data_IF_446895680198
#
_entry.id   IF_446895680198
#
_cell.length_a   1.000
_cell.length_b   1.000
_cell.length_c   1.000
_cell.angle_alpha   90.00
_cell.angle_beta   90.00
_cell.angle_gamma   90.00
#
_symmetry.space_group_name_H-M   'P 1'
#
loop_
_entity.id
_entity.type
_entity.pdbx_description
1 polymer ?
#
# COMPACT_ATOMS: atom_id res chain seq x y z
N UNK A 1 -14.91 5.52 -5.71
CA UNK A 1 -13.27 4.73 -5.29
C UNK A 1 -13.53 4.58 -3.84
N UNK A 2 -12.40 3.71 -3.64
CA UNK A 2 -12.85 2.94 -2.60
C UNK A 2 -12.55 4.12 -1.15
N UNK A 3 -13.13 4.00 0.00
CA UNK A 3 -13.46 5.18 1.18
C UNK A 3 -12.32 4.97 1.63
N UNK A 4 -11.19 5.52 2.02
CA UNK A 4 -10.20 5.74 3.45
C UNK A 4 -10.41 5.28 4.12
N UNK A 5 -11.92 4.71 5.05
CA UNK A 5 -11.97 4.36 6.00
C UNK A 5 -11.29 1.88 5.53
N UNK A 6 -11.87 2.11 4.30
CA UNK A 6 -11.69 0.44 3.75
C UNK A 6 -10.83 0.40 3.80
N UNK A 7 -9.40 1.13 3.50
CA UNK A 7 -7.89 1.25 3.14
C UNK A 7 -6.98 1.33 4.23
N UNK A 8 -7.81 1.68 5.33
CA UNK A 8 -6.35 2.49 6.37
C UNK A 8 -6.93 1.68 8.05
N UNK A 9 -9.03 0.96 8.13
CA UNK A 9 -9.71 0.96 9.04
C UNK A 9 -9.23 -0.59 9.48
N UNK A 10 -7.69 -1.10 9.25
CA UNK A 10 -7.35 -2.19 9.19
C UNK A 10 -6.13 -2.38 10.34
N UNK A 11 -5.74 -3.62 10.96
CA UNK A 11 -4.23 -3.91 11.88
C UNK A 11 -3.42 -3.96 10.87
N UNK A 12 -2.97 -4.23 9.79
CA UNK A 12 -2.33 -4.32 8.38
C UNK A 12 -1.92 -2.73 8.30
N UNK A 13 -2.77 -2.30 7.85
CA UNK A 13 -2.18 -0.47 7.53
C UNK A 13 -1.74 0.48 8.71
N UNK A 14 -2.34 0.14 10.20
CA UNK A 14 -1.89 0.46 11.11
C UNK A 14 -0.49 0.17 11.59
N UNK A 15 -0.37 -0.91 11.82
CA UNK A 15 1.06 -1.38 11.93
C UNK A 15 1.91 -1.18 10.83
N UNK A 16 1.96 -1.37 9.73
CA UNK A 16 2.63 -0.55 8.34
C UNK A 16 3.25 0.56 8.67
N UNK A 17 2.12 1.68 9.11
CA UNK A 17 2.37 2.98 9.05
C UNK A 17 3.07 3.44 10.36
N UNK A 18 2.87 2.67 11.75
CA UNK A 18 3.70 3.36 13.22
C UNK A 18 5.22 2.62 12.65
N UNK A 19 5.43 1.18 11.89
CA UNK A 19 6.82 1.03 11.17
C UNK A 19 7.11 2.22 10.86
N UNK A 20 6.86 2.70 9.43
CA UNK A 20 7.21 3.98 8.79
C UNK A 20 7.07 5.00 10.05
N UNK A 21 6.33 5.61 10.93
CA UNK A 21 6.50 6.46 11.71
C UNK A 21 8.11 6.06 12.50
N UNK A 22 8.23 4.73 12.88
CA UNK A 22 9.65 4.68 13.46
C UNK A 22 10.41 4.88 12.71
N UNK A 23 10.54 4.73 11.30
CA UNK A 23 11.65 5.11 10.61
C UNK A 23 11.77 6.45 9.84
N UNK A 24 10.61 7.35 9.98
CA UNK A 24 10.61 8.88 9.83
C UNK A 24 11.56 9.42 11.04
N UNK A 25 11.48 9.17 12.25
CA UNK A 25 12.68 9.48 13.25
C UNK A 25 13.99 9.11 12.58
N UNK A 26 14.49 8.21 12.64
CA UNK A 26 15.97 7.82 11.79
C UNK A 26 16.00 8.72 10.56
N UNK A 27 15.18 9.13 9.68
CA UNK A 27 14.93 10.22 8.44
C UNK A 27 15.38 11.13 8.96
N UNK A 28 14.93 11.86 9.91
CA UNK A 28 15.08 12.89 10.70
C UNK A 28 16.45 13.30 10.87
N UNK A 29 16.29 12.42 11.85
CA UNK A 29 17.73 12.54 12.33
C UNK A 29 19.14 12.53 11.34
N UNK A 30 19.17 11.73 10.05
CA UNK A 30 19.85 11.61 9.09
C UNK A 30 19.86 13.26 8.32
N UNK A 31 18.67 13.94 8.17
CA UNK A 31 18.52 15.05 7.47
C UNK A 31 19.69 16.24 8.19
N UNK A 32 19.37 16.22 9.61
CA UNK A 32 20.06 16.63 10.41
C UNK A 32 21.77 16.61 10.10
N UNK A 33 22.06 15.73 10.34
CA UNK A 33 23.24 14.93 9.89
C UNK A 33 24.00 15.61 8.74
N UNK A 34 22.81 16.13 7.68
CA UNK A 34 23.58 15.87 6.25
C UNK A 34 23.15 14.35 5.36
N UNK A 35 23.01 13.49 5.87
CA UNK A 35 22.89 12.28 5.33
C UNK A 35 21.71 11.59 4.84
N UNK A 36 20.85 12.22 3.92
CA UNK A 36 19.73 11.99 3.97
C UNK A 36 19.85 11.43 2.18
N UNK A 37 19.17 9.88 1.88
CA UNK A 37 19.62 9.20 0.81
C UNK A 37 18.81 9.47 -0.41
N UNK A 38 19.53 9.58 -1.36
CA UNK A 38 18.71 10.88 -2.69
C UNK A 38 17.24 9.50 -2.90
N UNK A 39 16.55 10.13 -3.59
CA UNK A 39 15.54 9.62 -4.10
C UNK A 39 15.43 8.27 -5.18
N UNK A 40 16.72 7.78 -6.01
CA UNK A 40 17.50 6.76 -6.15
C UNK A 40 18.18 5.72 -5.26
N UNK A 41 18.61 6.12 -4.48
CA UNK A 41 19.53 5.34 -3.32
C UNK A 41 18.66 4.56 -2.98
N UNK A 42 18.51 3.16 -3.70
CA UNK A 42 17.74 2.05 -3.06
C UNK A 42 18.96 1.24 -1.97
N UNK A 43 18.28 1.06 -1.04
CA UNK A 43 18.99 0.74 0.04
C UNK A 43 18.72 -1.05 0.20
N UNK A 44 19.70 -1.23 -1.00
CA UNK A 44 20.01 -2.86 -1.31
C UNK A 44 20.46 -3.53 0.30
N UNK A 45 20.67 -2.73 1.57
CA UNK A 45 20.82 -3.28 2.66
C UNK A 45 19.17 -2.06 3.67
N UNK A 46 19.06 -2.34 4.73
CA UNK A 46 18.11 -1.45 5.44
C UNK A 46 18.96 -0.58 6.03
N UNK A 47 19.71 0.31 5.93
CA UNK A 47 20.87 0.94 6.23
C UNK A 47 20.07 2.69 6.35
N UNK A 48 18.93 2.79 5.65
CA UNK A 48 17.86 3.87 5.74
C UNK A 48 16.43 3.65 6.31
N UNK A 49 15.98 2.64 5.11
CA UNK A 49 14.75 2.48 5.67
C UNK A 49 14.35 1.00 6.39
N UNK A 50 13.41 0.63 7.12
CA UNK A 50 12.75 -0.97 6.48
C UNK A 50 13.24 -1.53 5.27
N UNK A 51 13.66 -2.90 5.53
CA UNK A 51 13.59 -3.29 4.15
C UNK A 51 12.29 -3.47 3.11
N UNK A 52 12.32 -3.70 1.99
CA UNK A 52 11.15 -3.83 1.57
C UNK A 52 10.16 -4.86 1.58
N UNK A 53 9.07 -4.73 1.43
CA UNK A 53 8.61 -5.51 1.59
C UNK A 53 7.04 -5.82 0.79
N UNK A 54 6.48 -7.15 0.79
CA UNK A 54 5.00 -7.63 -0.26
C UNK A 54 4.32 -8.03 0.65
N UNK A 55 3.02 -7.80 1.18
CA UNK A 55 2.26 -8.11 1.75
C UNK A 55 1.45 -8.90 0.89
N UNK A 56 0.77 -10.03 0.42
CA UNK A 56 0.00 -10.63 -0.50
C UNK A 56 -1.12 -11.70 0.08
N UNK A 57 -2.23 -11.56 -0.06
CA UNK A 57 -3.43 -12.23 0.56
C UNK A 57 -2.89 -13.89 -0.03
N UNK A 58 -2.60 -14.81 1.27
CA UNK A 58 -2.38 -15.71 0.66
C UNK A 58 -2.82 -16.49 -0.20
N UNK A 59 -4.15 -17.12 -0.26
CA UNK A 59 -4.49 -17.74 -1.35
C UNK A 59 -4.58 -17.54 -2.61
N UNK A 60 -3.85 -16.75 -3.41
CA UNK A 60 -3.44 -15.92 -4.26
C UNK A 60 -2.27 -17.07 -4.92
N UNK A 61 -1.96 -17.24 -4.22
CA UNK A 61 -0.13 -17.71 -4.52
C UNK A 61 0.05 -19.84 -4.31
N UNK A 62 0.20 -20.21 -5.18
CA UNK A 62 -0.12 -21.69 -4.98
C UNK A 62 1.29 -22.30 -4.99
N UNK A 63 2.63 -21.97 -5.27
CA UNK A 63 3.89 -21.97 -5.42
C UNK A 63 4.63 -20.89 -5.39
N UNK A 64 5.99 -21.52 -4.74
CA UNK A 64 7.36 -20.03 -5.03
C UNK A 64 7.83 -20.77 -6.55
N UNK A 65 8.78 -19.71 -6.74
CA UNK A 65 9.93 -19.52 -8.08
C UNK A 65 10.30 -20.39 -7.88
N UNK A 66 10.35 -21.68 -6.86
CA UNK A 66 10.90 -23.35 -7.18
C UNK A 66 10.19 -24.23 -7.14
N UNK A 67 8.92 -23.94 -7.66
CA UNK A 67 7.71 -24.56 -7.78
C UNK A 67 7.27 -25.27 -6.88
N UNK A 68 8.07 -25.27 -5.91
CA UNK A 68 7.56 -25.92 -4.25
C UNK A 68 6.11 -25.34 -3.62
N UNK A 69 4.97 -26.49 -3.62
CA UNK A 69 3.85 -25.73 -2.86
C UNK A 69 4.10 -24.92 -1.94
N UNK A 70 2.99 -24.05 -1.73
CA UNK A 70 3.31 -22.85 -0.38
C UNK A 70 2.62 -23.92 0.81
N UNK A 71 3.71 -23.81 2.29
CA UNK A 71 3.18 -24.34 2.91
C UNK A 71 3.58 -23.51 3.80
N UNK A 72 2.90 -23.16 4.73
CA UNK A 72 2.16 -22.03 5.91
C UNK A 72 1.71 -22.90 7.79
N UNK A 73 2.06 -22.19 8.66
CA UNK A 73 2.06 -22.72 9.92
C UNK A 73 0.47 -22.38 10.22
N UNK A 74 -0.14 -22.83 10.80
CA UNK A 74 -1.80 -22.39 11.37
C UNK A 74 -1.94 -21.72 12.46
N UNK A 75 -2.03 -21.14 12.62
CA UNK A 75 -1.83 -20.14 14.19
C UNK A 75 -3.43 -20.45 15.18
N UNK A 76 -4.52 -20.52 13.94
CA UNK A 76 -5.74 -20.39 14.18
C UNK A 76 -5.84 -19.03 14.17
N UNK A 77 -7.17 -18.26 14.76
CA UNK A 77 -7.92 -17.04 14.60
C UNK A 77 -6.69 -16.44 15.69
N UNK A 78 -5.79 -15.59 14.53
CA UNK A 78 -5.21 -14.53 15.67
C UNK A 78 -5.80 -13.16 16.00
N UNK A 79 -5.28 -12.77 17.53
CA UNK A 79 -5.54 -11.06 17.88
C UNK A 79 -4.67 -10.54 17.24
N UNK A 80 -5.65 -8.80 17.29
CA UNK A 80 -4.68 -7.73 16.90
C UNK A 80 -3.57 -7.58 17.47
N UNK A 81 -3.01 -7.83 18.44
CA UNK A 81 -1.82 -7.23 18.94
C UNK A 81 -0.67 -8.34 18.62
N UNK A 82 -1.04 -9.97 18.62
CA UNK A 82 -0.34 -10.97 18.49
C UNK A 82 -0.01 -11.17 16.52
N UNK A 83 -0.89 -10.25 15.48
CA UNK A 83 -1.09 -10.49 14.35
C UNK A 83 0.39 -8.50 14.29
N UNK A 84 0.36 -8.23 14.76
CA UNK A 84 0.98 -6.90 14.68
C UNK A 84 2.45 -7.18 14.79
N UNK A 85 2.91 -7.97 15.55
CA UNK A 85 3.98 -8.66 16.28
C UNK A 85 4.52 -9.40 14.94
N UNK A 86 3.73 -10.37 14.62
CA UNK A 86 4.07 -10.88 13.04
C UNK A 86 4.89 -10.23 11.90
N UNK A 87 3.69 -9.13 11.69
CA UNK A 87 3.94 -8.05 10.69
C UNK A 87 5.21 -7.13 10.95
N UNK A 88 5.96 -6.92 12.49
CA UNK A 88 7.30 -6.45 12.50
C UNK A 88 7.91 -7.64 12.56
N UNK A 89 8.08 -8.87 12.49
CA UNK A 89 8.80 -9.84 12.11
C UNK A 89 9.03 -9.78 10.74
N UNK A 90 7.91 -9.72 10.08
CA UNK A 90 8.07 -9.96 8.76
C UNK A 90 8.55 -9.02 7.81
N UNK A 91 8.69 -7.78 8.12
CA UNK A 91 9.16 -6.71 7.93
C UNK A 91 10.99 -6.57 7.25
N UNK A 92 11.24 -7.72 8.50
CA UNK A 92 12.88 -8.21 8.28
C UNK A 92 13.31 -8.72 6.99
N UNK A 93 12.40 -9.37 6.21
CA UNK A 93 12.50 -10.21 4.58
C UNK A 93 12.25 -9.01 3.61
N UNK A 94 13.14 -9.12 2.54
CA UNK A 94 12.43 -8.17 1.82
C UNK A 94 11.85 -8.87 0.20
N UNK A 95 11.62 -10.11 0.58
CA UNK A 95 10.62 -11.13 0.15
C UNK A 95 9.11 -10.74 0.69
N UNK A 96 8.56 -11.77 -0.57
CA UNK A 96 7.18 -11.43 -0.22
C UNK A 96 6.87 -12.49 1.04
N UNK A 97 5.58 -11.93 1.97
CA UNK A 97 4.99 -12.61 2.87
C UNK A 97 3.49 -12.58 2.88
N UNK A 98 2.87 -14.10 2.43
CA UNK A 98 1.58 -14.25 2.47
C UNK A 98 0.74 -14.52 3.36
N UNK A 99 -0.19 -13.58 3.70
CA UNK A 99 -1.14 -13.88 4.49
C UNK A 99 -2.74 -14.82 4.72
N UNK A 100 -2.44 -15.26 5.56
CA UNK A 100 -3.90 -16.17 5.51
C UNK A 100 -4.69 -15.65 7.10
N UNK A 101 -5.59 -16.00 7.11
CA UNK A 101 -7.15 -15.93 8.12
C UNK A 101 -6.30 -16.36 9.29
N UNK A 102 -6.05 -18.00 9.19
CA UNK A 102 -5.20 -18.53 10.53
C UNK A 102 -3.50 -18.94 10.11
N UNK A 103 -2.87 -17.96 9.53
CA UNK A 103 -1.94 -18.19 9.47
C UNK A 103 -0.91 -17.01 8.66
N UNK A 104 0.48 -17.36 8.61
CA UNK A 104 1.33 -16.56 7.70
C UNK A 104 2.56 -17.25 7.33
N UNK A 105 3.08 -16.89 6.32
CA UNK A 105 4.32 -17.42 6.13
C UNK A 105 4.99 -16.08 5.40
N UNK A 106 6.78 -15.82 5.84
CA UNK A 106 7.42 -14.77 4.75
C UNK A 106 8.47 -15.02 4.40
N UNK A 107 9.39 -14.72 3.68
CA UNK A 107 10.15 -14.89 3.30
C UNK A 107 10.29 -15.75 1.74
N UNK A 108 8.94 -15.45 1.22
CA UNK A 108 8.61 -16.07 -0.30
C UNK A 108 9.05 -15.39 -1.08
N UNK A 109 10.01 -16.55 -1.93
CA UNK A 109 10.44 -15.83 -3.57
C UNK A 109 9.42 -16.75 -4.50
N UNK A 110 9.44 -15.10 -5.49
CA UNK A 110 7.95 -15.02 -6.56
C UNK A 110 8.72 -15.25 -7.56
N UNK A 111 7.83 -16.11 -9.04
CA UNK A 111 8.55 -15.97 -9.81
C UNK A 111 8.06 -14.92 -10.45
N UNK A 112 8.34 -13.76 -10.66
CA UNK A 112 8.18 -12.64 -11.75
C UNK A 112 7.46 -13.10 -13.22
N UNK A 113 8.50 -13.97 -13.86
CA UNK A 113 7.88 -14.21 -15.22
C UNK A 113 6.43 -14.95 -15.30
N UNK A 114 5.94 -15.49 -14.16
CA UNK A 114 5.13 -16.42 -13.99
C UNK A 114 3.62 -15.57 -14.19
N UNK A 115 3.57 -14.68 -13.27
CA UNK A 115 2.78 -13.52 -12.72
C UNK A 115 2.69 -12.49 -13.95
N UNK A 116 3.77 -11.92 -14.38
CA UNK A 116 4.03 -11.07 -15.73
C UNK A 116 2.99 -12.03 -17.32
N UNK A 117 3.15 -13.11 -17.60
CA UNK A 117 2.58 -13.63 -18.25
C UNK A 117 1.10 -13.78 -17.78
N UNK A 118 0.71 -14.44 -16.74
CA UNK A 118 -0.68 -14.62 -16.18
C UNK A 118 -1.24 -13.20 -16.50
N UNK A 119 -0.51 -12.05 -15.95
CA UNK A 119 -1.75 -10.50 -16.47
C UNK A 119 -1.29 -10.59 -17.42
N UNK A 120 -0.78 -10.28 -18.64
CA UNK A 120 -0.84 -10.37 -20.14
C UNK A 120 -1.72 -11.34 -20.66
N UNK A 121 -1.78 -12.68 -20.41
CA UNK A 121 -3.07 -13.49 -20.87
C UNK A 121 -4.29 -12.81 -20.49
N UNK A 122 -4.29 -12.59 -19.18
CA UNK A 122 -5.88 -12.53 -18.63
C UNK A 122 -6.23 -11.15 -19.06
N UNK A 123 -5.50 -10.29 -19.88
CA UNK A 123 -5.59 -9.16 -20.68
C UNK A 123 -5.84 -9.14 -21.90
N UNK A 124 -5.01 -9.95 -22.72
CA UNK A 124 -4.87 -9.92 -24.24
C UNK A 124 -6.45 -10.92 -23.95
N UNK A 125 -7.47 -11.57 -23.49
CA UNK A 125 -8.77 -12.26 -23.40
C UNK A 125 -9.74 -11.17 -22.92
N UNK A 126 -9.20 -10.68 -22.19
CA UNK A 126 -10.69 -9.68 -21.66
C UNK A 126 -10.65 -8.73 -22.91
N UNK A 127 -9.93 -8.01 -23.57
CA UNK A 127 -9.48 -7.33 -24.53
C UNK A 127 -10.19 -7.85 -25.84
N UNK A 128 -10.00 -9.45 -26.35
CA UNK A 128 -10.36 -10.12 -27.07
C UNK A 128 -12.00 -10.21 -26.98
N UNK A 129 -12.41 -10.49 -25.39
CA UNK A 129 -13.64 -10.67 -25.79
C UNK A 129 -14.71 -9.40 -25.88
N UNK A 130 -14.21 -8.49 -25.44
CA UNK A 130 -14.78 -7.44 -25.14
C UNK A 130 -14.93 -6.58 -26.72
N UNK A 131 -13.95 -7.09 -27.82
CA UNK A 131 -14.40 -6.69 -28.96
C UNK A 131 -15.62 -6.90 -29.62
N UNK A 132 -16.77 -5.84 -29.19
CA UNK A 132 -18.36 -6.03 -29.75
C UNK A 132 -18.36 -6.53 -31.44
N UNK A 133 -17.27 -5.83 -32.36
CA UNK A 133 -17.57 -6.40 -33.48
C UNK A 133 -16.48 -6.90 -34.00
N UNK A 134 -16.30 -7.93 -34.43
CA UNK A 134 -14.93 -8.65 -35.20
C UNK A 134 -14.68 -8.15 -36.15
N UNK A 135 -13.93 -6.65 -36.22
CA UNK A 135 -13.88 -6.20 -37.15
C UNK A 135 -12.17 -6.55 -37.56
N UNK A 136 -12.37 -7.74 -39.08
CA UNK A 136 -10.97 -7.64 -39.43
C UNK A 136 -10.03 -6.11 -39.88
N UNK A 137 -9.61 -5.31 -38.96
CA UNK A 137 -8.91 -4.47 -39.56
C UNK A 137 -7.50 -4.73 -39.41
N UNK A 138 -6.84 -3.69 -40.44
CA UNK A 138 -5.18 -3.82 -41.01
C UNK A 138 -4.61 -3.45 -39.77
N UNK A 139 -5.28 -3.00 -38.43
CA UNK A 139 -4.30 -2.90 -37.48
C UNK A 139 -4.07 -3.74 -37.17
N UNK A 140 -2.67 -3.67 -36.32
CA UNK A 140 -1.50 -4.45 -35.77
C UNK A 140 -2.50 -4.41 -34.44
N UNK A 141 -3.21 -5.51 -33.82
CA UNK A 141 -3.80 -6.05 -32.79
C UNK A 141 -2.93 -5.45 -31.41
N UNK A 142 -2.89 -3.97 -30.78
CA UNK A 142 -2.49 -3.17 -29.64
C UNK A 142 -1.81 -4.77 -28.74
N UNK A 143 -1.09 -5.17 -28.48
CA UNK A 143 -0.15 -6.13 -27.44
C UNK A 143 -0.29 -5.32 -26.19
N UNK A 144 -0.37 -6.06 -24.91
CA UNK A 144 -0.68 -5.46 -23.95
C UNK A 144 0.86 -5.53 -23.39
N UNK A 145 1.44 -5.30 -23.20
CA UNK A 145 2.96 -5.38 -22.22
C UNK A 145 2.59 -6.13 -21.00
N UNK A 146 3.83 -6.40 -20.56
CA UNK A 146 3.59 -6.24 -18.68
C UNK A 146 3.89 -4.48 -18.38
N UNK A 147 4.59 -3.93 -19.38
CA UNK A 147 5.53 -2.73 -18.54
C UNK A 147 4.19 -1.97 -18.83
N UNK A 148 3.02 -1.66 -19.64
CA UNK A 148 1.98 -1.41 -19.96
C UNK A 148 1.04 -1.69 -18.51
N UNK A 149 0.99 -2.52 -18.30
CA UNK A 149 0.11 -2.99 -16.86
C UNK A 149 1.14 -2.34 -15.18
N UNK A 150 2.30 -2.42 -15.67
CA UNK A 150 2.99 -2.19 -14.46
C UNK A 150 2.63 -0.80 -14.52
N UNK A 151 2.88 0.43 -15.37
CA UNK A 151 2.91 1.98 -15.88
C UNK A 151 1.46 2.35 -15.03
N UNK A 152 0.35 1.26 -15.52
CA UNK A 152 -0.97 1.69 -15.02
C UNK A 152 -1.11 1.59 -13.47
N UNK A 153 -0.42 0.89 -12.43
CA UNK A 153 -0.77 0.66 -11.14
C UNK A 153 0.60 1.75 -10.66
N UNK A 154 1.10 2.22 -11.14
CA UNK A 154 2.28 3.34 -10.62
C UNK A 154 1.87 4.90 -10.64
N UNK A 155 2.33 5.65 -9.96
CA UNK A 155 2.27 7.22 -9.68
C UNK A 155 3.07 8.27 -10.57
N UNK A 156 2.69 8.67 -11.07
CA UNK A 156 3.60 9.35 -12.30
C UNK A 156 4.86 9.79 -11.89
N UNK A 157 5.19 9.74 -10.66
CA UNK A 157 6.40 10.49 -10.33
C UNK A 157 7.69 9.30 -10.03
N UNK A 158 6.86 8.04 -10.27
CA UNK A 158 7.95 6.60 -10.10
C UNK A 158 7.85 6.51 -11.91
N UNK A 159 9.20 6.57 -12.03
CA UNK A 159 9.76 6.60 -13.67
C UNK A 159 10.43 4.86 -13.88
N UNK A 160 9.93 4.06 -14.78
CA UNK A 160 10.55 2.78 -15.43
C UNK A 160 12.33 3.17 -15.46
N UNK A 161 13.22 2.31 -15.34
CA UNK A 161 12.72 1.05 -15.24
C UNK A 161 12.05 0.49 -13.85
N UNK A 162 11.48 -0.14 -13.66
CA UNK A 162 10.53 -0.70 -12.69
C UNK A 162 11.42 -2.02 -11.88
N UNK A 163 12.00 -1.63 -10.64
CA UNK A 163 12.45 -3.06 -9.57
C UNK A 163 11.37 -3.88 -9.46
N UNK A 164 12.05 -4.89 -9.18
CA UNK A 164 11.01 -6.38 -9.26
C UNK A 164 9.94 -6.24 -8.26
N UNK A 165 10.00 -5.82 -7.07
CA UNK A 165 8.75 -5.85 -6.69
C UNK A 165 7.59 -5.27 -6.88
N UNK A 166 8.02 -3.85 -7.73
CA UNK A 166 7.34 -3.32 -8.34
C UNK A 166 5.67 -3.76 -9.39
N UNK A 167 7.06 -4.42 -10.13
CA UNK A 167 6.75 -6.02 -11.38
C UNK A 167 5.67 -6.75 -11.01
N UNK A 168 6.36 -7.32 -9.97
CA UNK A 168 5.63 -8.54 -9.10
C UNK A 168 4.42 -8.24 -8.34
N UNK A 169 4.51 -7.40 -7.77
CA UNK A 169 3.41 -6.78 -6.83
C UNK A 169 1.55 -6.24 -8.30
N UNK A 170 2.47 -5.60 -8.98
CA UNK A 170 1.18 -4.90 -10.02
C UNK A 170 0.86 -6.22 -10.64
N UNK A 171 1.60 -7.24 -11.25
CA UNK A 171 1.28 -8.50 -12.02
C UNK A 171 0.39 -8.94 -10.89
N UNK A 172 0.56 -9.37 -9.96
CA UNK A 172 -0.19 -10.18 -8.58
C UNK A 172 -1.73 -9.26 -9.00
N UNK A 173 -1.89 -8.29 -8.44
CA UNK A 173 -2.50 -7.31 -8.27
C UNK A 173 -3.92 -7.83 -9.58
N UNK A 174 -3.55 -8.02 -10.51
CA UNK A 174 -4.42 -8.31 -11.37
C UNK A 174 -4.73 -9.74 -11.42
N UNK A 175 -4.47 -10.85 -10.83
CA UNK A 175 -4.71 -12.18 -10.26
C UNK A 175 -5.82 -11.55 -8.95
N UNK A 176 -6.24 -10.61 -8.36
CA UNK A 176 -6.90 -11.15 -7.74
C UNK A 176 -7.74 -9.79 -8.00
N UNK A 177 -7.65 -8.83 -9.29
CA UNK A 177 -8.43 -8.02 -9.64
C UNK A 177 -9.44 -9.19 -10.24
N UNK A 178 -9.28 -9.74 -10.95
CA UNK A 178 -9.71 -10.61 -12.10
C UNK A 178 -9.26 -12.80 -11.85
N UNK A 179 -9.60 -12.72 -10.29
CA UNK A 179 -9.35 -13.63 -9.93
C UNK A 179 -10.24 -15.16 -10.90
N UNK A 180 -11.39 -15.08 -11.24
CA UNK A 180 -11.94 -16.56 -12.44
C UNK A 180 -10.64 -16.76 -13.13
N UNK A 181 -10.52 -15.60 -14.11
CA UNK A 181 -9.25 -16.14 -15.50
C UNK A 181 -7.97 -15.95 -14.74
N UNK A 182 -7.37 -15.36 -13.61
CA UNK A 182 -6.53 -15.86 -12.94
C UNK A 182 -6.54 -17.69 -12.38
N UNK A 183 -7.16 -17.98 -12.34
CA UNK A 183 -7.92 -19.57 -11.90
C UNK A 183 -7.84 -20.50 -13.10
N UNK A 184 -8.17 -19.56 -14.24
CA UNK A 184 -8.48 -20.33 -15.29
C UNK A 184 -6.86 -20.40 -15.76
N UNK A 185 -6.07 -19.51 -16.12
CA UNK A 185 -4.56 -19.22 -16.02
C UNK A 185 -4.04 -20.49 -15.18
N UNK A 186 -3.86 -20.35 -14.16
CA UNK A 186 -3.21 -21.46 -13.19
C UNK A 186 -3.73 -23.11 -13.52
N UNK A 187 -4.85 -23.28 -13.53
CA UNK A 187 -5.83 -24.68 -14.12
C UNK A 187 -4.64 -25.12 -15.11
N UNK A 188 -4.28 -24.22 -16.49
CA UNK A 188 -4.25 -25.09 -17.83
C UNK A 188 -2.42 -24.62 -17.55
N UNK A 189 -1.62 -23.79 -16.58
CA UNK A 189 -0.97 -23.90 -16.70
C UNK A 189 -0.12 -24.83 -16.19
N UNK A 190 -0.38 -25.04 -14.65
CA UNK A 190 -0.17 -25.47 -13.59
C UNK A 190 -0.84 -27.47 -13.87
N UNK A 191 -1.24 -27.70 -14.84
CA UNK A 191 -1.72 -28.94 -14.87
C UNK A 191 -2.98 -29.40 -13.84
N UNK A 192 -4.12 -28.61 -13.47
CA UNK A 192 -3.81 -28.85 -11.98
C UNK A 192 -5.25 -30.20 -11.96
N UNK A 193 -5.05 -31.22 -11.52
CA UNK A 193 -5.75 -32.27 -11.14
C UNK A 193 -7.27 -31.85 -10.43
N UNK A 194 -8.23 -32.81 -10.55
CA UNK A 194 -9.84 -31.99 -10.27
C UNK A 194 -10.00 -31.89 -8.45
N UNK A 195 -8.66 -32.26 -7.64
CA UNK A 195 -8.71 -32.01 -6.46
C UNK A 195 -7.91 -31.01 -5.95
N UNK A 196 -6.75 -30.41 -6.88
CA UNK A 196 -5.89 -29.47 -7.05
C UNK A 196 -7.18 -28.21 -7.13
N UNK A 197 -7.70 -28.01 -8.27
CA UNK A 197 -8.50 -27.09 -9.03
C UNK A 197 -9.50 -27.08 -7.89
N UNK A 198 -10.44 -28.06 -6.83
CA UNK A 198 -11.25 -27.75 -5.62
C UNK A 198 -10.42 -26.90 -4.55
N UNK A 199 -9.31 -27.34 -4.01
CA UNK A 199 -8.24 -26.70 -3.43
C UNK A 199 -8.04 -25.50 -3.35
N UNK A 200 -7.58 -25.31 -4.50
CA UNK A 200 -6.58 -23.44 -5.05
C UNK A 200 -8.05 -22.91 -5.55
N UNK A 201 -9.35 -23.34 -5.75
CA UNK A 201 -10.67 -22.67 -5.94
C UNK A 201 -10.87 -21.74 -4.61
N UNK A 202 -10.85 -22.61 -3.62
CA UNK A 202 -11.18 -22.36 -2.60
C UNK A 202 -10.18 -21.65 -1.45
N UNK A 203 -9.20 -21.81 -1.82
CA UNK A 203 -8.20 -20.59 -1.23
C UNK A 203 -8.21 -19.52 -2.48
N UNK A 204 -8.21 -19.51 -3.30
CA UNK A 204 -8.55 -18.41 -3.76
C UNK A 204 -9.42 -17.48 -3.87
N UNK A 205 -10.98 -18.14 -3.53
CA UNK A 205 -12.06 -17.30 -2.67
C UNK A 205 -11.79 -16.70 -1.47
N UNK A 206 -11.11 -17.73 -0.69
CA UNK A 206 -10.95 -17.37 0.91
C UNK A 206 -9.94 -15.82 1.00
N UNK A 207 -8.78 -15.80 -0.65
CA UNK A 207 -8.55 -14.38 -0.52
C UNK A 207 -8.70 -13.31 -0.72
N UNK A 208 -9.73 -13.65 -0.95
CA UNK A 208 -10.94 -12.45 -1.25
C UNK A 208 -11.27 -11.95 -0.19
N UNK A 209 -11.89 -12.44 0.97
CA UNK A 209 -12.21 -11.90 1.73
C UNK A 209 -11.05 -11.10 3.24
N UNK A 210 -11.59 -10.23 3.79
CA UNK A 210 -11.09 -9.60 4.87
C UNK A 210 -11.20 -10.82 5.78
N UNK A 211 -9.88 -10.89 6.66
CA UNK A 211 -9.17 -11.83 7.87
C UNK A 211 -9.40 -11.02 8.65
N UNK A 212 -9.95 -11.54 9.84
CA UNK A 212 -11.17 -10.88 10.96
C UNK A 212 -10.20 -11.70 12.43
N UNK A 213 -10.09 -11.07 13.43
CA UNK A 213 -9.35 -11.34 14.82
C UNK A 213 -10.66 -12.12 15.67
N UNK A 214 -10.70 -12.82 16.36
CA UNK A 214 -11.64 -13.39 17.05
C UNK A 214 -12.61 -12.25 18.39
N UNK A 215 -12.18 -11.23 18.24
CA UNK A 215 -12.52 -9.80 18.91
C UNK A 215 -13.49 -9.25 17.96
N UNK A 216 -13.50 -9.31 16.52
CA UNK A 216 -13.90 -8.96 15.38
C UNK A 216 -13.25 -7.70 14.31
N UNK A 217 -11.99 -7.60 14.97
CA UNK A 217 -11.20 -6.30 14.34
C UNK A 217 -10.48 -6.76 13.00
N UNK A 218 -10.74 -6.40 11.94
CA UNK A 218 -10.27 -6.65 10.58
C UNK A 218 -8.60 -6.23 10.78
N UNK A 219 -8.07 -7.41 10.23
CA UNK A 219 -6.72 -8.02 10.50
C UNK A 219 -6.00 -7.52 9.28
N UNK A 220 -6.65 -7.55 8.34
CA UNK A 220 -6.15 -7.35 6.58
C UNK A 220 -7.23 -7.64 5.72
N UNK A 221 -7.50 -6.68 4.93
CA UNK A 221 -8.54 -6.67 3.46
C UNK A 221 -8.03 -7.56 2.29
N UNK A 222 -8.86 -7.55 1.43
CA UNK A 222 -8.14 -8.46 0.40
C UNK A 222 -7.77 -7.13 -0.87
N UNK A 223 -6.10 -6.66 -0.32
CA UNK A 223 -5.60 -6.24 -1.08
C UNK A 223 -3.88 -6.26 -1.11
N UNK A 224 -2.90 -6.11 -2.00
CA UNK A 224 -1.88 -6.51 -1.45
C UNK A 224 -1.50 -5.06 -0.96
N UNK A 225 -0.05 -5.14 -0.14
CA UNK A 225 0.37 -3.87 -0.02
C UNK A 225 2.06 -4.04 -0.38
N UNK A 226 2.56 -2.99 -0.61
CA UNK A 226 4.23 -3.01 -1.42
C UNK A 226 4.80 -1.69 -0.32
N UNK A 227 5.73 -2.19 0.56
CA UNK A 227 6.36 -0.85 0.91
C UNK A 227 7.64 -0.94 0.57
N UNK A 228 7.76 0.05 0.05
CA UNK A 228 9.37 0.40 -0.70
C UNK A 228 9.99 0.83 -0.02
N UNK A 229 11.67 0.96 -0.10
CA UNK A 229 12.34 1.74 1.11
C UNK A 229 12.97 2.65 0.44
N UNK A 230 12.71 3.02 -0.89
CA UNK A 230 13.16 4.13 -1.54
C UNK A 230 12.01 5.28 -1.34
N UNK A 231 12.82 6.26 -1.23
CA UNK A 231 11.91 7.50 -1.70
C UNK A 231 11.87 8.36 -2.79
N UNK A 232 10.82 7.48 -3.65
CA UNK A 232 10.42 8.24 -5.12
C UNK A 232 10.05 9.59 -4.70
N UNK A 233 10.07 10.45 -3.63
CA UNK A 233 9.61 11.72 -3.80
C UNK A 233 10.91 12.87 -3.13
N UNK A 234 11.16 13.71 -3.55
CA UNK A 234 11.91 14.37 -2.52
C UNK A 234 11.28 14.95 -1.33
N UNK A 235 10.04 15.54 -1.40
CA UNK A 235 9.28 15.96 0.01
C UNK A 235 9.06 14.27 0.62
N UNK A 236 8.89 13.22 0.08
CA UNK A 236 8.49 12.06 1.35
C UNK A 236 10.16 11.69 1.71
N UNK A 237 10.01 11.67 3.44
CA UNK A 237 10.82 11.15 4.08
C UNK A 237 10.84 9.43 4.21
N UNK A 238 9.94 8.97 3.68
CA UNK A 238 10.35 7.10 3.88
C UNK A 238 10.09 6.78 2.68
N UNK A 239 10.18 5.35 2.44
CA UNK A 239 9.80 4.38 1.44
C UNK A 239 8.27 4.90 1.25
N UNK A 240 7.43 4.66 -0.24
CA UNK A 240 6.42 4.67 -0.44
C UNK A 240 5.70 3.16 0.16
N UNK A 241 4.55 3.33 0.74
CA UNK A 241 3.77 2.14 0.64
C UNK A 241 2.56 2.47 -0.67
N UNK A 242 2.71 1.46 -1.17
CA UNK A 242 1.68 0.91 -2.73
C UNK A 242 0.60 -0.21 -1.78
N UNK A 243 -0.67 0.25 -2.24
CA UNK A 243 -1.76 -0.56 -2.10
C UNK A 243 -2.35 -0.96 -3.52
N UNK A 244 -2.32 -1.93 -3.80
CA UNK A 244 -2.78 -2.61 -5.10
C UNK A 244 -4.25 -4.14 -4.89
N UNK A 245 -4.62 -4.49 -6.47
CA UNK A 245 -5.76 -4.91 -6.24
C UNK A 245 -6.84 -4.16 -5.41
N UNK A 246 -6.95 -2.80 -5.35
CA UNK A 246 -8.27 -1.95 -4.85
C UNK A 246 -9.21 -1.48 -5.60
N UNK A 247 -10.36 -2.32 -5.93
CA UNK A 247 -11.35 -1.93 -7.08
C UNK A 247 -10.70 -2.97 -8.38
N UNK A 248 -10.90 -1.83 -9.61
CA UNK A 248 -11.15 -2.01 -10.99
C UNK A 248 -9.32 -2.26 -11.37
N UNK A 249 -8.91 -2.27 -12.95
CA UNK A 249 -7.56 -2.37 -13.02
C UNK A 249 -7.08 -0.74 -12.86
N UNK A 250 -5.92 -0.70 -12.98
CA UNK A 250 -5.32 0.64 -12.85
C UNK A 250 -5.81 1.51 -11.43
N UNK A 251 -6.82 0.74 -10.49
CA UNK A 251 -7.29 1.36 -9.17
C UNK A 251 -6.10 1.12 -8.54
N UNK A 252 -5.41 2.19 -7.43
CA UNK A 252 -4.49 1.80 -6.18
C UNK A 252 -4.55 3.16 -5.51
N UNK A 253 -3.78 2.97 -4.35
CA UNK A 253 -3.30 3.71 -3.61
C UNK A 253 -2.04 4.01 -3.43
N UNK A 254 -1.32 4.84 -2.58
CA UNK A 254 -0.28 5.39 -2.67
C UNK A 254 -0.34 5.90 -0.56
N UNK A 255 0.34 5.66 0.43
CA UNK A 255 0.66 6.38 1.04
C UNK A 255 2.41 7.14 1.39
N UNK A 256 2.41 8.27 2.11
CA UNK A 256 3.65 8.47 1.74
C UNK A 256 3.72 9.42 3.62
N UNK A 257 4.68 9.83 4.20
CA UNK A 257 5.20 10.18 4.92
C UNK A 257 5.68 11.88 4.14
N UNK A 258 4.84 12.84 4.58
CA UNK A 258 5.26 14.12 3.44
C UNK A 258 5.66 15.40 4.18
N UNK A 259 6.73 16.23 4.03
CA UNK A 259 6.62 17.74 4.67
C UNK A 259 5.69 18.63 4.10
N UNK A 260 5.31 19.43 4.95
CA UNK A 260 3.98 20.37 4.93
C UNK A 260 5.00 21.52 4.21
N UNK A 261 5.06 21.20 2.69
CA UNK A 261 5.36 22.13 1.91
C UNK A 261 4.57 23.22 1.32
N UNK A 262 4.74 24.32 0.48
CA UNK A 262 4.29 24.94 -0.49
C UNK A 262 3.37 24.23 -1.47
N UNK A 263 4.22 23.13 -2.14
CA UNK A 263 3.80 22.32 -3.39
C UNK A 263 2.56 21.36 -2.11
N UNK A 264 2.91 20.56 -0.80
CA UNK A 264 1.71 19.80 -0.77
C UNK A 264 0.57 20.75 -0.28
N UNK A 265 0.39 22.01 0.11
CA UNK A 265 -0.51 22.81 0.49
C UNK A 265 -1.38 23.22 -0.16
N UNK A 266 -0.66 23.68 -1.20
CA UNK A 266 -1.24 23.78 -2.96
C UNK A 266 -2.42 22.74 -3.51
N UNK A 267 -1.37 21.65 -3.27
CA UNK A 267 -1.88 20.03 -3.81
C UNK A 267 -3.53 19.96 -2.68
N UNK A 268 -3.15 19.79 -1.38
CA UNK A 268 -4.34 19.61 -0.55
C UNK A 268 -5.80 20.86 -0.26
N UNK A 269 -5.20 22.54 -0.61
CA UNK A 269 -6.25 23.24 -1.31
C UNK A 269 -6.77 22.84 -2.37
N UNK A 270 -6.45 22.45 -3.76
CA UNK A 270 -7.22 22.22 -4.74
C UNK A 270 -7.89 21.04 -4.62
N UNK A 271 -7.64 19.64 -3.54
CA UNK A 271 -8.41 18.52 -3.45
C UNK A 271 -8.94 18.95 -2.05
N UNK A 272 -9.53 19.85 -1.73
CA UNK A 272 -10.39 20.43 -0.63
C UNK A 272 -9.68 19.68 0.63
N UNK A 273 -8.47 19.65 0.78
CA UNK A 273 -8.10 18.85 2.11
C UNK A 273 -7.42 20.11 3.04
N UNK A 274 -7.97 19.76 4.06
CA UNK A 274 -7.14 21.16 5.15
C UNK A 274 -6.16 19.85 6.23
N UNK A 275 -4.83 20.82 6.14
CA UNK A 275 -3.92 20.19 7.30
C UNK A 275 -4.04 20.86 8.37
N UNK A 276 -4.22 20.04 9.18
CA UNK A 276 -4.69 20.24 10.84
C UNK A 276 -3.27 20.04 11.97
N UNK A 277 -3.14 20.67 12.97
CA UNK A 277 -2.56 20.11 14.10
C UNK A 277 -2.13 18.67 14.42
N UNK A 278 -3.22 18.50 14.56
CA UNK A 278 -3.75 17.04 15.04
C UNK A 278 -3.29 15.42 13.74
N UNK A 279 -3.23 16.16 12.72
CA UNK A 279 -2.87 15.48 11.34
C UNK A 279 -1.00 15.27 11.36
N UNK A 280 -0.42 15.80 12.15
CA UNK A 280 1.12 15.88 12.18
C UNK A 280 1.64 14.77 12.74
N UNK A 281 2.50 13.83 11.95
CA UNK A 281 3.28 12.83 12.72
C UNK A 281 4.60 12.57 13.06
N UNK A 282 4.80 13.92 12.20
CA UNK A 282 6.28 14.49 13.49
C UNK A 282 6.55 16.05 13.03
N UNK A 283 7.27 17.02 14.08
CA UNK A 283 7.67 17.72 14.24
C UNK A 283 9.35 17.89 14.27
N UNK A 284 9.68 18.30 13.67
CA UNK A 284 11.69 18.68 13.88
C UNK A 284 11.93 19.30 12.85
N UNK A 285 12.95 20.23 13.52
CA UNK A 285 13.82 21.23 13.18
C UNK A 285 12.74 22.43 12.25
N UNK A 286 11.48 22.48 12.95
CA UNK A 286 10.80 23.64 11.99
C UNK A 286 10.00 22.94 11.10
N UNK A 287 10.57 21.40 10.41
CA UNK A 287 9.78 20.70 9.42
C UNK A 287 8.38 19.87 10.15
N UNK A 288 7.26 20.19 9.48
CA UNK A 288 5.81 19.52 10.09
C UNK A 288 5.94 18.42 9.06
N UNK A 289 5.81 17.14 9.39
CA UNK A 289 5.46 15.99 8.46
C UNK A 289 4.25 14.98 8.87
N UNK A 290 2.89 14.86 7.76
CA UNK A 290 1.90 14.65 7.37
C UNK A 290 1.76 13.32 6.77
N UNK A 291 0.41 12.48 6.85
CA UNK A 291 0.65 11.38 5.81
C UNK A 291 -0.60 11.53 5.07
N UNK A 292 -0.01 11.46 4.03
CA UNK A 292 -0.68 11.33 3.17
C UNK A 292 -0.94 10.31 1.84
N UNK A 293 -2.29 10.05 1.81
CA UNK A 293 -3.09 9.07 1.28
C UNK A 293 -3.31 9.53 -0.42
N UNK A 294 -3.26 9.00 -1.34
CA UNK A 294 -3.53 9.04 -2.80
C UNK A 294 -4.09 7.93 -3.58
N UNK A 295 -5.67 7.96 -3.52
CA UNK A 295 -6.30 6.95 -4.44
C UNK A 295 -6.46 7.21 -5.78
N UNK A 296 -6.07 6.31 -6.77
CA UNK A 296 -6.02 6.93 -7.99
C UNK A 296 -6.96 5.90 -8.84
N UNK A 297 -7.64 6.75 -9.53
CA UNK A 297 -9.22 6.13 -10.39
C UNK A 297 -8.41 5.00 -11.03
N UNK A 298 -9.97 3.84 -11.69
CA UNK A 298 -9.31 3.10 -12.36
C UNK A 298 -9.09 3.87 -14.11
N UNK A 299 -7.83 2.79 -14.42
CA UNK A 299 -7.17 3.09 -16.37
C UNK A 299 -6.96 2.31 -16.87
N UNK A 300 -6.70 2.72 -17.90
CA UNK A 300 -6.53 1.61 -19.43
C UNK A 300 -5.05 1.23 -19.11
N UNK A 301 -4.67 0.39 -20.07
CA UNK A 301 -3.13 -0.36 -19.93
C UNK A 301 -2.97 0.31 -20.88
N UNK A 302 -1.20 0.63 -20.33
CA UNK A 302 -0.13 1.59 -21.35
C UNK A 302 -0.46 2.79 -20.54
N UNK A 303 -1.68 3.38 -19.40
CA UNK A 303 -2.12 4.78 -19.35
C UNK A 303 -1.88 5.10 -17.59
N UNK A 304 -0.96 6.20 -17.52
CA UNK A 304 -0.96 6.65 -15.93
C UNK A 304 -2.22 7.86 -15.90
N UNK A 305 -2.82 7.56 -14.23
CA UNK A 305 -3.67 8.16 -14.24
C UNK A 305 -3.67 9.56 -13.49
N UNK A 306 -3.72 10.48 -14.37
CA UNK A 306 -3.50 12.35 -12.76
C UNK A 306 -4.64 12.20 -12.02
N UNK A 307 -5.65 11.74 -12.42
CA UNK A 307 -6.95 12.04 -11.59
C UNK A 307 -6.73 10.98 -10.26
N UNK A 308 -6.75 11.55 -9.10
CA UNK A 308 -7.17 10.83 -7.85
C UNK A 308 -7.48 11.80 -6.84
N UNK A 309 -7.85 10.99 -5.38
CA UNK A 309 -8.64 11.83 -4.25
C UNK A 309 -7.07 12.04 -3.27
N UNK A 310 -6.63 12.99 -2.73
CA UNK A 310 -5.90 13.08 -1.53
C UNK A 310 -6.93 12.99 -0.25
N UNK A 311 -6.37 12.27 0.58
CA UNK A 311 -6.72 12.23 1.86
C UNK A 311 -5.70 13.10 2.75
N UNK A 312 -5.38 13.95 3.80
CA UNK A 312 -4.25 13.91 4.95
C UNK A 312 -4.63 12.93 6.24
N UNK A 313 -3.63 12.37 6.70
CA UNK A 313 -4.15 11.29 7.46
C UNK A 313 -3.74 11.50 8.93
N UNK A 314 -4.79 11.51 9.67
CA UNK A 314 -4.89 11.57 11.14
C UNK A 314 -4.08 10.61 11.95
N UNK A 315 -3.01 10.84 12.72
CA UNK A 315 -2.51 9.68 13.17
C UNK A 315 -3.32 9.05 14.71
N UNK A 316 -3.66 9.79 15.43
CA UNK A 316 -4.74 9.12 16.19
C UNK A 316 -6.30 9.04 15.96
N UNK A 317 -6.99 10.56 15.00
CA UNK A 317 -8.34 9.81 14.31
C UNK A 317 -8.62 8.66 13.44
N UNK A 318 -7.67 8.56 12.26
CA UNK A 318 -7.32 7.51 11.48
C UNK A 318 -6.82 5.71 11.85
N UNK A 319 -5.72 6.12 12.30
CA UNK A 319 -5.09 5.13 13.10
C UNK A 319 -5.26 4.31 14.31
N UNK A 320 -5.71 5.46 15.79
CA UNK A 320 -5.42 4.95 16.63
C UNK A 320 -3.79 5.09 17.29
N UNK A 321 -3.07 5.65 16.14
CA UNK A 321 -1.37 5.83 16.71
C UNK A 321 -1.47 7.13 17.77
N UNK A 322 -0.40 6.71 18.81
CA UNK A 322 0.31 7.69 19.83
C UNK A 322 1.80 7.70 19.54
N UNK A 323 1.76 8.95 18.21
CA UNK A 323 2.61 9.47 17.85
C UNK A 323 3.83 9.64 18.55
N UNK A 324 3.58 10.22 19.71
CA UNK A 324 4.24 11.11 21.16
C UNK A 324 5.02 10.10 21.82
N UNK A 325 4.08 8.64 22.32
CA UNK A 325 4.96 7.53 22.62
C UNK A 325 6.32 7.02 21.06
N UNK A 326 5.55 6.87 20.23
CA UNK A 326 6.32 6.48 18.77
C UNK A 326 7.83 7.20 19.10
N UNK A 327 7.73 8.63 19.27
CA UNK A 327 8.72 9.43 19.04
C UNK A 327 9.66 9.49 19.99
N UNK A 328 9.14 8.80 20.97
CA UNK A 328 10.30 8.35 21.89
C UNK A 328 11.09 7.75 22.21
N UNK A 329 10.28 6.53 22.01
CA UNK A 329 10.96 5.15 21.55
C UNK A 329 11.51 5.39 20.59
N UNK A 330 11.56 5.99 19.13
CA UNK A 330 12.44 6.06 18.17
C UNK A 330 13.57 7.07 18.64
N UNK A 331 13.25 8.17 18.88
CA UNK A 331 14.35 8.73 19.51
C UNK A 331 15.88 8.59 19.91
N UNK A 332 15.43 7.31 21.25
CA UNK A 332 16.35 7.16 21.94
C UNK A 332 16.86 6.11 21.23
N UNK A 333 16.10 4.66 20.49
CA UNK A 333 16.77 3.98 19.60
C UNK A 333 17.16 4.48 18.41
N UNK A 334 17.31 5.62 17.90
CA UNK A 334 18.21 6.26 17.03
C UNK A 334 18.86 7.23 16.77
N UNK A 335 19.52 7.65 18.77
CA UNK A 335 19.85 8.58 19.17
C UNK A 335 19.89 10.02 18.39
N UNK A 336 18.83 10.44 18.08
CA UNK A 336 18.01 11.46 17.42
C UNK A 336 18.04 12.85 18.78
N UNK A 337 19.18 13.92 18.57
CA UNK A 337 18.80 14.48 19.59
C UNK A 337 17.67 15.58 19.76
N UNK A 338 17.07 15.53 20.96
CA UNK A 338 15.55 16.80 21.56
C UNK A 338 16.20 18.09 20.53
N UNK A 339 15.15 18.44 20.49
CA UNK A 339 15.46 20.24 19.58
C UNK A 339 15.49 20.93 21.15
N UNK A 340 17.17 21.51 20.84
CA UNK A 340 17.08 22.50 21.95
C UNK A 340 15.84 24.04 21.77
N UNK A 341 15.19 23.99 22.75
CA UNK A 341 14.36 24.90 22.95
C UNK A 341 15.18 26.40 22.33
N UNK A 342 15.30 26.73 21.56
CA UNK A 342 15.36 28.24 21.20
C UNK A 342 14.12 28.91 21.38
N UNK A 343 14.42 30.04 22.57
CA UNK A 343 13.07 30.80 23.20
C UNK A 343 12.60 31.25 21.77
N UNK A 344 11.14 30.50 21.49
CA UNK A 344 10.41 31.01 20.88
C UNK A 344 9.00 30.34 21.30
N UNK A 345 8.78 30.76 22.17
CA UNK A 345 7.10 29.83 22.54
C UNK A 345 5.96 30.55 21.34
N UNK A 346 5.97 29.71 20.50
CA UNK A 346 4.33 30.45 19.93
C UNK A 346 3.21 29.69 20.78
N UNK A 347 2.35 30.54 21.38
CA UNK A 347 1.27 30.20 22.03
C UNK A 347 0.30 29.38 20.91
N UNK A 348 -0.55 28.56 21.41
CA UNK A 348 -1.19 28.15 21.15
C UNK A 348 -2.36 28.67 21.24
N UNK A 349 -2.68 29.77 20.54
CA UNK A 349 -3.90 30.16 20.67
C UNK A 349 -5.34 28.99 19.53
N UNK A 350 -6.34 28.46 20.52
CA UNK A 350 -7.18 27.55 19.60
C UNK A 350 -8.09 28.53 19.16
N UNK A 351 -8.32 27.78 17.39
CA UNK A 351 -9.39 28.18 17.14
C UNK A 351 -10.19 26.44 16.49
N UNK A 352 -11.02 26.38 16.57
CA UNK A 352 -11.68 24.92 16.56
C UNK A 352 -11.81 25.14 15.00
N UNK A 353 -11.65 23.52 14.96
CA UNK A 353 -11.80 22.80 13.53
C UNK A 353 -13.90 22.82 13.19
N UNK A 354 -14.42 23.48 11.98
CA UNK A 354 -15.93 23.07 12.21
C UNK A 354 -16.29 21.50 11.99
N UNK A 355 -17.13 20.72 12.97
CA UNK A 355 -17.66 20.04 13.37
C UNK A 355 -18.67 19.60 11.97
N UNK A 356 -18.65 18.72 11.77
CA UNK A 356 -19.12 18.34 10.50
C UNK A 356 -20.49 17.57 11.33
N UNK A 357 -21.53 18.64 11.46
CA UNK A 357 -22.75 17.87 11.78
C UNK A 357 -24.57 18.41 11.53
N UNK A 358 -24.64 17.45 10.38
CA UNK A 358 -26.32 17.38 10.36
C UNK A 358 -27.10 18.64 10.25
N UNK A 359 -27.35 18.70 9.01
CA UNK A 359 -28.35 19.47 8.61
C UNK A 359 -29.87 18.66 8.16
N UNK A 360 -30.30 18.30 9.34
CA UNK A 360 -31.83 17.80 9.09
C UNK A 360 -33.06 19.02 9.26
N UNK A 361 -33.64 18.74 8.12
CA UNK A 361 -35.47 19.36 7.77
C UNK A 361 -35.54 20.02 9.12
N UNK A 362 -36.24 21.16 8.63
CA UNK A 362 -37.27 22.40 9.49
C UNK A 362 -37.99 23.63 8.76
N UNK A 363 -38.77 23.46 7.73
CA UNK A 363 -39.44 25.02 7.78
C UNK A 363 -40.90 24.16 7.08
N UNK A 364 -41.70 24.65 8.10
CA UNK A 364 -43.37 24.31 8.23
C UNK A 364 -43.58 26.08 8.87
N UNK A 365 -44.65 26.52 8.27
CA UNK A 365 -45.22 27.56 8.21
C UNK A 365 -44.73 29.53 8.54
N UNK A 366 -45.29 29.86 7.84
CA UNK A 366 -46.56 30.02 7.02
C UNK A 366 -47.13 30.61 6.13
#
# INVERSE_FOLDING_TARGET
MIPRKAILGNELMREIIAIRVDTLWKMLGYRKAGFLPDPSEEGATGRYDNKGAIFIPGGLIYQDVDEKSIRYERYGNIEADAFRKKIREAMRFDNATLLYGDGMVSGINLDSGFFSKAARKIYTYKKAAFRRIKTIGKGIPLEISSDDIIRSHCPTYMKPPYGTRTRISTCIAVALIDSPMYFAYCKTELNFTGSQSRKFSATLDRAREPAVSKSGAVLFPPYIVVCHDTRYKEAAYTGLTRILGIGRFGEFASFTLEEVSKTLLAEAQRKKQHICPDDIFASYNGLDIVGVLRVYAPTNPGRRLLKYDLHIVSPAKDLGLDVDRLARKSRIRYHVPRERKTGASRSRNGSGCPDETGKETRSDRQ
#
